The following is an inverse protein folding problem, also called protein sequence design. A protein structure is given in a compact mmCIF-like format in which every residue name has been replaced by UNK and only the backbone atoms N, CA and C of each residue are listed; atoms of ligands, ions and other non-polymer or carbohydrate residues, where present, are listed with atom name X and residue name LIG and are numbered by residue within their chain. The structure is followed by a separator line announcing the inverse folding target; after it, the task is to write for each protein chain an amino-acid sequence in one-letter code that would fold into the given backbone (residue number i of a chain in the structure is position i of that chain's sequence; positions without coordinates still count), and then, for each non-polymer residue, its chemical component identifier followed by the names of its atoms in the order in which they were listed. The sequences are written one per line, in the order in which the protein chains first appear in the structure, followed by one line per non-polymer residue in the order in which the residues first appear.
data_IF_781941998387
#
_entry.id   IF_781941998387
#
_cell.length_a   1.000
_cell.length_b   1.000
_cell.length_c   1.000
_cell.angle_alpha   90.00
_cell.angle_beta   90.00
_cell.angle_gamma   90.00
#
_symmetry.space_group_name_H-M   'P 1'
#
loop_
_entity.id
_entity.type
_entity.pdbx_description
1 polymer ?
#
# COMPACT_ATOMS: atom_id res chain seq x y z
N UNK A 1 -17.62 -11.60 -32.18
CA UNK A 1 -17.73 -12.36 -30.59
C UNK A 1 -18.38 -13.46 -30.68
N UNK A 2 -17.15 -14.63 -30.51
CA UNK A 2 -17.65 -16.17 -30.72
C UNK A 2 -18.59 -16.72 -29.72
N UNK A 3 -19.18 -17.33 -30.60
CA UNK A 3 -20.41 -17.99 -29.48
C UNK A 3 -19.58 -18.63 -28.57
N UNK A 4 -20.33 -18.75 -27.53
CA UNK A 4 -19.73 -19.72 -26.23
C UNK A 4 -21.29 -20.66 -25.62
N UNK A 5 -21.00 -21.56 -25.35
CA UNK A 5 -22.07 -22.48 -24.68
C UNK A 5 -22.52 -21.69 -23.05
N UNK A 6 -23.88 -21.59 -23.60
CA UNK A 6 -24.81 -20.39 -22.58
C UNK A 6 -25.36 -20.91 -21.08
N UNK A 7 -24.98 -22.41 -21.28
CA UNK A 7 -25.64 -23.81 -20.36
C UNK A 7 -24.58 -24.23 -19.38
N UNK A 8 -23.41 -23.55 -19.49
CA UNK A 8 -22.28 -23.96 -18.40
C UNK A 8 -21.25 -22.53 -18.01
N UNK A 9 -21.33 -22.37 -16.69
CA UNK A 9 -20.51 -21.47 -16.33
C UNK A 9 -19.40 -21.46 -16.50
N UNK A 10 -18.63 -20.51 -17.09
CA UNK A 10 -17.12 -20.45 -17.76
C UNK A 10 -16.08 -20.27 -16.66
N UNK A 11 -15.47 -20.85 -16.64
CA UNK A 11 -14.04 -20.48 -15.97
C UNK A 11 -13.07 -20.75 -15.99
N UNK A 12 -12.11 -20.10 -15.28
CA UNK A 12 -10.50 -19.98 -15.72
C UNK A 12 -10.01 -21.46 -15.16
N UNK A 13 -9.01 -21.74 -15.59
CA UNK A 13 -8.63 -22.81 -14.89
C UNK A 13 -7.38 -22.49 -13.59
N UNK A 14 -7.77 -22.89 -12.43
CA UNK A 14 -7.12 -22.96 -11.01
C UNK A 14 -6.00 -23.74 -11.32
N UNK A 15 -5.16 -22.84 -10.94
CA UNK A 15 -3.16 -22.98 -11.50
C UNK A 15 -2.84 -23.19 -9.89
N UNK A 16 -3.39 -23.58 -9.19
CA UNK A 16 -3.34 -23.84 -7.46
C UNK A 16 -4.25 -22.76 -6.34
N UNK A 17 -3.73 -23.23 -5.54
CA UNK A 17 -4.02 -22.85 -4.06
C UNK A 17 -3.51 -21.76 -2.72
N UNK A 18 -3.76 -21.01 -2.43
CA UNK A 18 -3.22 -19.88 -1.17
C UNK A 18 -3.42 -20.20 0.03
N UNK A 19 -3.36 -21.20 0.86
CA UNK A 19 -3.08 -21.64 2.16
C UNK A 19 -2.75 -20.69 3.47
N UNK A 20 -3.65 -20.73 4.65
CA UNK A 20 -2.89 -20.29 5.45
C UNK A 20 -2.06 -21.05 6.49
N UNK A 21 -1.80 -22.59 6.24
CA UNK A 21 -1.98 -24.11 7.21
C UNK A 21 -0.97 -24.84 6.33
N UNK A 22 -0.68 -25.96 7.09
CA UNK A 22 -0.11 -26.40 6.77
C UNK A 22 0.11 -28.37 7.63
N UNK A 23 0.28 -29.54 6.41
CA UNK A 23 0.42 -30.46 7.85
C UNK A 23 1.66 -30.82 8.19
N UNK A 24 1.94 -31.09 9.18
CA UNK A 24 3.21 -31.62 9.82
C UNK A 24 2.58 -32.90 10.25
N UNK A 25 2.80 -33.95 9.62
CA UNK A 25 2.46 -35.18 9.45
C UNK A 25 1.05 -35.23 9.28
N UNK A 26 0.26 -36.01 10.59
CA UNK A 26 -0.97 -35.98 10.69
C UNK A 26 -1.68 -34.48 11.51
N UNK A 27 -0.70 -33.50 12.17
CA UNK A 27 -1.15 -32.43 12.73
C UNK A 27 -1.45 -31.39 11.87
N UNK A 28 -2.40 -30.53 11.45
CA UNK A 28 -2.51 -29.60 11.43
C UNK A 28 -2.06 -28.28 12.23
N UNK A 29 -0.53 -27.18 11.12
CA UNK A 29 -0.07 -26.44 11.78
C UNK A 29 -0.97 -25.44 10.85
N UNK A 30 -0.71 -24.06 11.66
CA UNK A 30 -1.05 -22.64 11.18
C UNK A 30 0.15 -21.84 10.43
N UNK A 31 0.10 -21.36 10.01
CA UNK A 31 1.28 -20.21 9.02
C UNK A 31 1.31 -19.70 9.49
N UNK A 32 2.44 -18.36 9.47
CA UNK A 32 2.39 -17.07 9.54
C UNK A 32 2.82 -16.36 8.24
N UNK A 33 2.93 -17.00 7.33
CA UNK A 33 3.27 -16.87 5.75
C UNK A 33 2.54 -17.78 4.93
N UNK A 34 2.30 -17.41 3.84
CA UNK A 34 1.37 -18.53 2.74
C UNK A 34 2.10 -19.61 2.24
N UNK A 35 0.91 -20.52 2.20
CA UNK A 35 1.58 -22.01 1.87
C UNK A 35 0.79 -22.05 0.45
N UNK A 36 1.54 -21.97 -0.66
CA UNK A 36 1.22 -21.70 -2.15
C UNK A 36 1.47 -23.61 -2.51
N UNK A 37 0.35 -23.72 -3.16
CA UNK A 37 -0.08 -24.97 -3.43
C UNK A 37 -0.21 -25.49 -4.94
N UNK A 38 0.79 -26.04 -5.85
CA UNK A 38 0.14 -26.00 -7.45
C UNK A 38 0.37 -27.58 -7.99
N UNK A 39 -0.12 -28.05 -8.55
CA UNK A 39 0.29 -29.34 -9.39
C UNK A 39 1.42 -28.63 -10.70
N UNK A 40 2.00 -27.83 -10.87
CA UNK A 40 2.37 -27.57 -11.50
C UNK A 40 3.82 -26.90 -10.41
N UNK A 41 5.45 -27.90 -10.95
CA UNK A 41 6.89 -26.85 -10.12
C UNK A 41 7.06 -25.86 -10.70
N UNK A 42 6.73 -25.77 -11.91
CA UNK A 42 7.56 -24.25 -12.52
C UNK A 42 6.63 -22.97 -11.38
N UNK A 43 5.45 -23.08 -11.30
CA UNK A 43 4.73 -22.17 -10.51
C UNK A 43 4.93 -22.19 -8.78
N UNK A 44 5.39 -23.26 -8.41
CA UNK A 44 5.40 -23.14 -6.79
C UNK A 44 7.17 -22.40 -7.13
N UNK A 45 7.94 -23.27 -7.96
CA UNK A 45 9.37 -22.54 -8.21
C UNK A 45 9.30 -21.04 -8.21
N UNK A 46 8.56 -20.81 -9.22
CA UNK A 46 8.28 -18.81 -9.17
C UNK A 46 7.71 -18.47 -7.99
N UNK A 47 6.90 -19.05 -7.68
CA UNK A 47 6.40 -18.49 -5.90
C UNK A 47 7.50 -18.38 -5.00
N UNK A 48 8.57 -19.35 -5.59
CA UNK A 48 10.00 -19.41 -4.10
C UNK A 48 10.49 -18.13 -4.41
N UNK A 49 10.93 -17.81 -5.81
CA UNK A 49 11.43 -16.94 -6.15
C UNK A 49 10.84 -15.16 -6.00
N UNK A 50 9.78 -15.44 -5.87
CA UNK A 50 9.04 -13.72 -5.36
C UNK A 50 8.98 -14.19 -4.51
N UNK A 51 8.67 -14.72 -3.47
CA UNK A 51 8.17 -14.71 -1.90
C UNK A 51 9.16 -15.63 -0.89
N UNK A 52 10.38 -16.27 -1.55
CA UNK A 52 11.58 -17.11 -0.83
C UNK A 52 10.71 -18.52 -0.46
N UNK A 53 11.01 -19.32 0.11
CA UNK A 53 11.00 -20.51 0.61
C UNK A 53 11.52 -21.41 -0.07
N UNK A 54 11.75 -22.68 0.26
CA UNK A 54 12.01 -23.56 -0.70
C UNK A 54 10.86 -24.79 -1.00
N UNK A 55 10.98 -24.98 -2.38
CA UNK A 55 9.88 -25.58 -3.08
C UNK A 55 9.99 -26.97 -2.89
N UNK A 56 8.83 -27.83 -2.29
CA UNK A 56 9.21 -29.52 -2.10
C UNK A 56 7.91 -30.13 -2.50
N UNK A 57 8.31 -31.69 -3.07
CA UNK A 57 7.29 -32.21 -3.55
C UNK A 57 6.33 -32.82 -2.49
N UNK A 58 5.10 -32.55 -2.36
CA UNK A 58 3.84 -32.67 -1.40
C UNK A 58 3.19 -33.54 -1.27
N UNK A 59 2.13 -34.44 -0.59
CA UNK A 59 1.00 -34.85 -0.72
C UNK A 59 0.08 -34.74 0.16
N UNK A 60 -1.20 -33.84 0.20
CA UNK A 60 -2.28 -33.59 0.74
C UNK A 60 -2.41 -34.28 1.18
N UNK A 61 -2.99 -34.14 2.90
CA UNK A 61 -3.64 -35.25 3.86
C UNK A 61 -5.09 -36.11 2.90
N UNK A 62 -5.24 -36.98 3.04
CA UNK A 62 -6.33 -37.78 1.82
C UNK A 62 -6.46 -37.67 1.21
N UNK A 63 -5.21 -37.19 0.20
CA UNK A 63 -5.46 -37.30 -1.35
C UNK A 63 -4.23 -38.36 -1.90
N UNK A 64 -4.71 -39.09 -2.73
CA UNK A 64 -3.54 -40.29 -3.81
C UNK A 64 -2.68 -39.02 -4.24
N UNK A 65 -3.24 -37.64 -5.08
CA UNK A 65 -1.92 -36.72 -5.71
C UNK A 65 -1.40 -36.55 -5.07
N UNK A 66 -0.16 -36.50 -5.79
CA UNK A 66 0.75 -35.87 -5.33
C UNK A 66 1.03 -34.27 -6.28
N UNK A 67 1.08 -33.43 -5.32
CA UNK A 67 1.60 -31.51 -5.93
C UNK A 67 2.97 -31.36 -5.04
N UNK A 68 3.35 -30.15 -6.12
CA UNK A 68 3.93 -29.21 -5.32
C UNK A 68 3.97 -28.41 -4.33
N UNK A 69 4.65 -27.92 -3.49
CA UNK A 69 4.50 -27.05 -1.99
C UNK A 69 5.68 -25.51 -1.94
N UNK A 70 5.08 -24.49 -1.53
CA UNK A 70 6.05 -23.58 -0.94
C UNK A 70 5.79 -22.70 0.21
N UNK A 71 6.44 -22.81 1.54
CA UNK A 71 5.85 -22.28 2.01
C UNK A 71 6.56 -20.83 2.18
N UNK A 72 5.94 -20.28 1.96
CA UNK A 72 6.70 -18.79 1.45
C UNK A 72 7.42 -17.58 2.80
N UNK A 73 8.50 -16.94 2.79
CA UNK A 73 9.23 -16.08 3.40
C UNK A 73 8.12 -15.05 4.09
N UNK A 74 7.64 -14.29 2.60
CA UNK A 74 6.62 -13.38 2.82
C UNK A 74 5.48 -13.36 3.12
N UNK A 75 4.59 -12.52 4.46
CA UNK A 75 3.16 -12.99 4.75
C UNK A 75 2.31 -12.39 3.93
N UNK A 76 2.85 -11.47 2.89
CA UNK A 76 2.20 -10.68 2.00
C UNK A 76 2.53 -11.47 0.33
N UNK A 77 0.93 -11.50 -0.34
CA UNK A 77 1.56 -11.61 -1.96
C UNK A 77 0.90 -10.55 -2.68
N UNK A 78 1.31 -9.93 -3.66
CA UNK A 78 0.46 -8.94 -4.74
C UNK A 78 -0.45 -10.19 -5.91
N UNK A 79 -1.56 -9.49 -5.81
CA UNK A 79 -2.80 -10.17 -7.05
C UNK A 79 -3.41 -9.08 -7.49
N UNK A 80 -4.30 -9.92 -8.44
CA UNK A 80 -5.43 -8.89 -8.82
C UNK A 80 -6.53 -9.52 -8.72
N UNK A 81 -8.09 -9.16 -8.38
CA UNK A 81 -8.73 -9.48 -8.86
C UNK A 81 -9.50 -9.41 -10.23
N UNK A 82 -10.23 -10.56 -10.63
CA UNK A 82 -10.45 -10.36 -12.19
C UNK A 82 -11.99 -9.69 -12.02
N UNK A 83 -12.10 -9.19 -13.32
CA UNK A 83 -13.68 -8.36 -13.77
C UNK A 83 -14.82 -9.71 -13.19
N UNK A 84 -16.17 -9.69 -12.55
CA UNK A 84 -16.96 -10.56 -12.42
C UNK A 84 -16.49 -10.57 -10.56
N UNK A 85 -17.41 -11.43 -10.12
CA UNK A 85 -17.52 -11.61 -8.52
C UNK A 85 -16.41 -12.80 -8.56
N UNK A 86 -15.24 -12.30 -7.38
CA UNK A 86 -14.55 -13.13 -7.47
C UNK A 86 -14.43 -14.25 -6.16
N UNK A 87 -15.66 -14.19 -5.38
CA UNK A 87 -15.80 -14.24 -3.92
C UNK A 87 -17.12 -15.89 -3.99
N UNK A 88 -16.32 -16.33 -3.46
CA UNK A 88 -17.80 -17.51 -3.28
C UNK A 88 -17.54 -18.22 -1.65
N UNK A 89 -18.71 -17.50 -0.82
CA UNK A 89 -18.83 -18.25 0.34
C UNK A 89 -20.42 -19.10 0.36
N UNK A 90 -20.53 -19.87 1.28
CA UNK A 90 -21.29 -21.01 1.81
C UNK A 90 -20.87 -21.15 3.36
N UNK A 91 -21.77 -21.35 4.43
CA UNK A 91 -21.76 -22.18 5.72
C UNK A 91 -22.03 -23.61 4.98
N UNK A 92 -20.73 -24.49 5.16
CA UNK A 92 -20.41 -25.70 4.57
C UNK A 92 -20.30 -26.75 5.48
N UNK A 93 -20.81 -27.76 5.82
CA UNK A 93 -20.06 -29.11 6.69
C UNK A 93 -19.80 -30.39 5.70
N UNK A 94 -18.43 -30.62 6.06
CA UNK A 94 -17.72 -31.81 5.47
C UNK A 94 -17.79 -32.84 5.78
N UNK A 95 -17.55 -34.38 5.03
CA UNK A 95 -16.99 -34.95 5.84
C UNK A 95 -15.98 -35.71 4.78
N UNK A 96 -15.73 -37.16 5.23
CA UNK A 96 -15.13 -37.78 4.14
C UNK A 96 -15.63 -38.12 2.90
N UNK A 97 -16.77 -38.40 3.33
CA UNK A 97 -18.03 -38.83 1.74
C UNK A 97 -18.54 -37.38 1.56
N UNK A 98 -17.69 -36.21 1.41
CA UNK A 98 -17.90 -34.90 1.01
C UNK A 98 -19.27 -33.90 1.87
N UNK A 99 -19.57 -32.81 0.65
CA UNK A 99 -20.74 -31.83 1.41
C UNK A 99 -21.69 -32.45 1.79
N UNK A 100 -21.66 -32.00 3.57
CA UNK A 100 -23.02 -32.63 3.76
C UNK A 100 -24.48 -31.88 3.61
N UNK A 101 -23.36 -30.32 4.15
CA UNK A 101 -24.41 -29.24 3.93
C UNK A 101 -23.78 -28.26 3.71
N UNK A 102 -24.75 -27.51 2.59
CA UNK A 102 -24.12 -26.13 1.94
C UNK A 102 -24.84 -25.36 2.08
N UNK A 103 -24.80 -24.03 2.77
CA UNK A 103 -26.08 -23.34 2.97
C UNK A 103 -25.50 -21.64 2.61
N UNK A 104 -26.37 -20.85 2.44
CA UNK A 104 -26.16 -19.11 2.02
C UNK A 104 -26.34 -18.28 3.26
N UNK A 105 -27.11 -18.86 4.38
CA UNK A 105 -27.34 -18.15 5.34
C UNK A 105 -28.63 -18.75 5.88
N UNK A 106 -29.66 -18.24 4.41
CA UNK A 106 -30.93 -19.17 4.85
C UNK A 106 -31.44 -20.10 4.08
N UNK A 107 -30.92 -20.48 3.06
CA UNK A 107 -31.37 -21.86 2.65
C UNK A 107 -30.13 -22.62 2.23
N UNK A 108 -30.40 -24.04 2.45
CA UNK A 108 -29.28 -25.57 2.22
C UNK A 108 -29.84 -25.59 1.35
N UNK A 109 -28.62 -25.75 0.31
CA UNK A 109 -28.62 -25.28 -1.36
C UNK A 109 -28.62 -26.90 -1.94
N UNK A 110 -28.42 -27.96 -1.47
CA UNK A 110 -28.30 -29.37 -1.20
C UNK A 110 -30.30 -29.81 -1.36
N UNK A 111 -30.65 -29.30 -0.74
CA UNK A 111 -31.92 -29.98 -0.46
C UNK A 111 -33.03 -28.93 -0.60
N UNK A 112 -32.50 -27.46 -0.70
CA UNK A 112 -33.19 -26.34 -0.63
C UNK A 112 -34.47 -26.15 0.52
N UNK A 113 -33.79 -26.48 1.98
CA UNK A 113 -34.22 -26.59 2.99
C UNK A 113 -34.06 -25.34 3.73
N UNK A 114 -34.35 -24.82 4.90
CA UNK A 114 -34.40 -23.13 5.37
C UNK A 114 -32.88 -24.14 6.13
N UNK A 115 -31.79 -22.94 6.40
CA UNK A 115 -30.43 -23.27 6.51
C UNK A 115 -30.30 -23.91 7.93
N UNK A 116 -29.92 -24.89 8.62
CA UNK A 116 -29.80 -25.46 9.38
C UNK A 116 -28.93 -24.94 10.69
N UNK A 117 -27.60 -24.69 9.75
CA UNK A 117 -26.61 -24.05 10.49
C UNK A 117 -26.80 -22.99 12.11
N UNK A 118 -27.69 -21.79 11.35
CA UNK A 118 -28.13 -20.80 12.39
C UNK A 118 -29.28 -21.18 13.31
N UNK A 119 -29.94 -21.92 12.16
CA UNK A 119 -31.28 -22.28 12.78
C UNK A 119 -31.37 -23.33 14.05
N UNK A 120 -30.96 -24.01 13.92
CA UNK A 120 -30.51 -24.83 15.21
C UNK A 120 -29.47 -24.60 16.60
N UNK A 121 -28.69 -23.94 16.14
CA UNK A 121 -27.61 -23.25 17.10
C UNK A 121 -27.68 -21.96 17.15
N UNK A 122 -28.56 -20.99 16.60
CA UNK A 122 -29.03 -19.42 17.03
C UNK A 122 -27.48 -18.74 16.28
N UNK A 123 -27.65 -17.41 16.59
CA UNK A 123 -26.42 -16.49 15.43
C UNK A 123 -25.33 -17.24 16.07
N UNK A 124 -25.19 -17.68 17.33
CA UNK A 124 -23.13 -17.78 17.67
C UNK A 124 -23.10 -18.88 17.15
N UNK A 125 -23.14 -19.56 16.05
CA UNK A 125 -23.36 -20.90 15.83
C UNK A 125 -22.15 -21.43 15.37
N UNK A 126 -21.43 -20.55 14.77
CA UNK A 126 -20.22 -20.03 14.37
C UNK A 126 -18.71 -20.44 15.49
N UNK A 127 -19.15 -20.40 16.84
CA UNK A 127 -18.46 -20.83 17.75
C UNK A 127 -18.29 -22.08 18.30
N UNK A 128 -19.35 -22.31 17.21
CA UNK A 128 -19.59 -23.91 18.07
C UNK A 128 -18.12 -25.39 18.55
N UNK A 129 -18.32 -26.37 18.41
CA UNK A 129 -17.20 -27.03 18.14
C UNK A 129 -16.57 -27.61 16.49
N UNK A 130 -15.82 -27.32 15.93
CA UNK A 130 -15.22 -27.52 14.50
C UNK A 130 -16.13 -29.23 14.48
N UNK A 131 -16.91 -29.24 13.23
CA UNK A 131 -17.27 -31.22 12.89
C UNK A 131 -18.87 -30.92 13.59
N UNK A 132 -19.30 -30.41 14.75
CA UNK A 132 -20.85 -30.34 15.46
C UNK A 132 -21.83 -29.58 14.29
N UNK A 133 -21.08 -28.33 14.05
CA UNK A 133 -22.00 -27.38 12.57
C UNK A 133 -21.36 -26.82 11.21
N UNK A 134 -21.95 -26.40 10.39
CA UNK A 134 -20.91 -25.92 9.14
C UNK A 134 -20.09 -24.71 10.09
N UNK A 135 -19.25 -24.79 8.79
CA UNK A 135 -18.40 -23.81 8.86
C UNK A 135 -18.32 -22.68 8.01
N UNK A 136 -17.73 -21.55 7.98
CA UNK A 136 -17.90 -20.72 6.98
C UNK A 136 -16.79 -20.59 5.76
N UNK A 137 -17.57 -20.78 4.91
CA UNK A 137 -15.91 -21.29 3.70
C UNK A 137 -16.14 -20.64 3.04
N UNK A 138 -15.32 -19.84 2.90
CA UNK A 138 -15.13 -18.20 1.65
C UNK A 138 -13.80 -18.89 0.59
N UNK A 139 -13.80 -18.80 -0.60
CA UNK A 139 -13.14 -19.13 -1.18
C UNK A 139 -12.82 -18.13 -2.89
N UNK A 140 -11.30 -17.30 -2.31
CA UNK A 140 -11.74 -16.12 -3.02
C UNK A 140 -10.50 -16.30 -4.29
N UNK A 141 -10.81 -16.27 -5.51
CA UNK A 141 -10.15 -16.46 -6.95
C UNK A 141 -9.68 -14.99 -6.87
N UNK A 142 -8.56 -15.17 -7.28
CA UNK A 142 -7.26 -14.00 -7.55
C UNK A 142 -6.26 -14.53 -9.10
N UNK A 143 -5.79 -13.25 -9.53
CA UNK A 143 -4.74 -14.06 -10.50
C UNK A 143 -3.84 -13.39 -9.86
N UNK A 144 -2.68 -13.96 -10.24
CA UNK A 144 -1.16 -13.90 -9.73
C UNK A 144 -0.36 -13.20 -11.16
N UNK A 145 -0.05 -11.99 -11.03
CA UNK A 145 0.50 -11.52 -12.47
C UNK A 145 1.94 -11.73 -12.52
N UNK A 146 2.60 -12.11 -11.80
CA UNK A 146 4.43 -12.46 -11.99
C UNK A 146 4.53 -13.88 -11.82
N UNK A 147 3.54 -14.58 -11.73
CA UNK A 147 3.55 -16.48 -11.77
C UNK A 147 3.13 -16.94 -13.50
N UNK A 148 3.57 -17.66 -14.30
CA UNK A 148 3.15 -18.01 -15.74
C UNK A 148 2.16 -17.91 -15.41
N UNK A 149 1.30 -18.50 -16.62
CA UNK A 149 0.09 -19.07 -17.25
C UNK A 149 -1.29 -17.95 -16.94
N UNK A 150 -2.19 -17.66 -17.69
CA UNK A 150 -2.95 -17.12 -17.49
C UNK A 150 -4.03 -18.18 -16.78
N UNK A 151 -4.34 -18.10 -15.55
CA UNK A 151 -5.22 -18.91 -14.46
C UNK A 151 -5.54 -18.31 -13.23
N UNK A 152 -6.10 -19.16 -12.26
CA UNK A 152 -6.97 -18.69 -11.12
C UNK A 152 -6.14 -18.74 -10.26
N UNK A 153 -5.70 -18.21 -8.84
CA UNK A 153 -5.35 -18.46 -7.58
C UNK A 153 -6.59 -19.06 -6.19
N UNK A 154 -6.43 -19.89 -6.19
CA UNK A 154 -7.31 -19.64 -4.78
C UNK A 154 -7.13 -19.66 -3.56
N UNK A 155 -7.48 -18.09 -2.89
CA UNK A 155 -7.29 -18.29 -1.39
C UNK A 155 -8.81 -19.09 -0.92
N UNK A 156 -8.53 -19.90 0.27
CA UNK A 156 -9.56 -20.54 1.22
C UNK A 156 -9.28 -20.25 2.60
N UNK A 157 -10.47 -20.00 3.15
CA UNK A 157 -10.00 -19.64 5.01
C UNK A 157 -11.55 -20.42 5.28
N UNK A 158 -11.57 -21.08 6.47
CA UNK A 158 -12.83 -21.40 6.93
C UNK A 158 -12.87 -20.63 8.29
N UNK A 159 -12.65 -19.61 8.20
CA UNK A 159 -12.78 -18.87 9.90
C UNK A 159 -13.97 -17.47 9.44
N UNK A 160 -14.61 -17.65 10.58
CA UNK A 160 -16.08 -16.84 10.32
C UNK A 160 -15.83 -15.32 10.43
N UNK A 161 -15.00 -14.70 11.16
CA UNK A 161 -14.32 -13.45 10.74
C UNK A 161 -14.01 -12.84 9.72
N UNK A 162 -12.85 -13.91 8.76
CA UNK A 162 -12.29 -13.41 7.77
C UNK A 162 -13.64 -13.42 6.67
N UNK A 163 -15.03 -14.47 6.50
CA UNK A 163 -15.83 -14.44 5.98
C UNK A 163 -16.42 -13.21 5.51
N UNK A 164 -16.79 -12.64 6.54
CA UNK A 164 -17.41 -11.26 7.27
C UNK A 164 -16.23 -10.29 6.17
N UNK A 165 -14.99 -10.24 6.57
CA UNK A 165 -14.21 -8.84 6.04
C UNK A 165 -14.17 -8.96 4.82
N UNK A 166 -13.64 -10.17 4.28
CA UNK A 166 -14.13 -10.45 2.30
C UNK A 166 -15.33 -10.04 2.12
N UNK A 167 -16.21 -10.94 2.38
CA UNK A 167 -17.74 -10.09 2.04
C UNK A 167 -17.44 -8.47 1.52
N UNK A 168 -17.44 -7.91 3.13
CA UNK A 168 -17.37 -6.44 2.73
C UNK A 168 -16.54 -5.59 2.05
N UNK A 169 -15.31 -5.93 2.23
CA UNK A 169 -14.31 -5.61 0.96
C UNK A 169 -15.03 -6.14 -0.65
N UNK A 170 -15.30 -6.98 -0.93
CA UNK A 170 -15.47 -7.55 -2.16
C UNK A 170 -16.93 -6.43 -2.39
N UNK A 171 -17.63 -6.61 -1.44
CA UNK A 171 -18.59 -5.50 -1.90
C UNK A 171 -18.19 -4.53 -2.50
N UNK A 172 -17.46 -3.77 -1.79
CA UNK A 172 -17.05 -2.45 -1.56
C UNK A 172 -16.41 -2.24 -3.35
N UNK A 173 -15.21 -3.03 -3.36
CA UNK A 173 -14.82 -3.09 -4.38
C UNK A 173 -15.69 -3.14 -5.86
N UNK A 174 -16.75 -4.09 -5.93
CA UNK A 174 -17.62 -4.11 -7.06
C UNK A 174 -18.42 -2.63 -7.07
N UNK A 175 -18.63 -2.14 -5.80
CA UNK A 175 -19.69 -0.95 -5.79
C UNK A 175 -19.49 -0.26 -6.82
N UNK A 176 -17.64 -0.17 -6.31
CA UNK A 176 -16.93 1.22 -6.91
C UNK A 176 -16.73 0.88 -8.95
N UNK A 177 -16.38 -0.56 -9.01
CA UNK A 177 -16.00 -1.07 -10.63
C UNK A 177 -17.42 -1.19 -10.89
N UNK A 178 -18.46 -1.55 -10.73
CA UNK A 178 -19.71 -2.32 -11.61
C UNK A 178 -18.83 -3.54 -11.89
N UNK A 179 -18.16 -4.32 -10.80
CA UNK A 179 -18.05 -5.15 -11.29
C UNK A 179 -16.84 -5.54 -12.65
N UNK A 180 -16.33 -4.40 -13.05
CA UNK A 180 -15.45 -4.57 -14.18
C UNK A 180 -14.25 -3.98 -13.82
N UNK A 181 -13.08 -4.52 -15.11
CA UNK A 181 -11.79 -4.00 -15.05
C UNK A 181 -11.34 -5.21 -13.96
N UNK A 182 -9.74 -5.01 -13.77
CA UNK A 182 -9.13 -5.43 -13.03
C UNK A 182 -8.68 -4.61 -11.63
N UNK A 183 -8.51 -5.06 -10.05
CA UNK A 183 -8.17 -4.24 -8.94
C UNK A 183 -7.38 -4.86 -8.52
N UNK A 184 -6.14 -4.31 -8.84
CA UNK A 184 -4.89 -4.47 -7.85
C UNK A 184 -5.03 -4.43 -6.24
N UNK A 185 -4.69 -5.86 -5.61
CA UNK A 185 -4.34 -6.08 -4.51
C UNK A 185 -3.36 -6.66 -3.83
N UNK A 186 -3.46 -6.38 -2.53
CA UNK A 186 -2.04 -7.03 -1.22
C UNK A 186 -2.84 -8.00 -0.27
N UNK A 187 -2.25 -9.34 -0.72
CA UNK A 187 -3.21 -10.45 0.15
C UNK A 187 -2.24 -10.78 1.47
N UNK A 188 -2.89 -10.21 2.41
CA UNK A 188 -2.06 -10.18 3.73
C UNK A 188 -2.05 -10.92 4.91
N UNK A 189 -1.33 -12.04 5.17
CA UNK A 189 -1.52 -13.18 6.60
C UNK A 189 -1.19 -11.96 7.47
N UNK A 190 -2.24 -11.96 8.73
CA UNK A 190 -2.08 -11.26 10.05
C UNK A 190 -2.38 -12.06 10.94
N UNK A 191 -1.72 -12.52 11.86
CA UNK A 191 -2.13 -13.61 13.14
C UNK A 191 -2.58 -12.23 13.77
N UNK A 192 -4.02 -12.82 14.02
CA UNK A 192 -4.70 -12.06 15.49
C UNK A 192 -4.89 -13.08 16.50
N UNK A 193 -5.81 -12.34 17.91
CA UNK A 193 -5.73 -13.21 19.01
C UNK A 193 -6.75 -12.83 19.71
N UNK A 194 -7.89 -13.82 19.85
CA UNK A 194 -8.82 -13.69 20.73
C UNK A 194 -8.59 -14.26 21.86
N UNK A 195 -9.22 -14.22 23.28
CA UNK A 195 -9.59 -15.04 24.65
C UNK A 195 -10.82 -15.36 24.31
N UNK A 196 -10.91 -16.81 24.73
CA UNK A 196 -11.89 -17.13 25.03
C UNK A 196 -12.11 -18.29 25.99
N UNK A 197 -12.65 -18.52 26.96
CA UNK A 197 -13.02 -19.15 28.14
C UNK A 197 -11.48 -19.01 29.06
N UNK A 198 -10.63 -17.94 29.17
CA UNK A 198 -9.29 -17.74 29.54
C UNK A 198 -8.54 -18.59 28.80
N UNK A 199 -8.79 -18.54 27.62
CA UNK A 199 -7.25 -19.06 26.95
C UNK A 199 -7.47 -18.25 25.65
N UNK A 200 -6.21 -18.13 25.02
CA UNK A 200 -5.71 -17.04 24.36
C UNK A 200 -5.50 -18.14 22.54
N UNK A 201 -6.22 -17.96 21.82
CA UNK A 201 -6.54 -18.71 20.67
C UNK A 201 -5.65 -17.87 19.47
N UNK A 202 -4.36 -18.00 19.14
CA UNK A 202 -3.98 -17.32 17.95
C UNK A 202 -4.50 -17.68 16.62
N UNK A 203 -4.81 -16.76 15.43
CA UNK A 203 -5.10 -17.24 13.88
C UNK A 203 -4.67 -16.91 13.37
N UNK A 204 -4.60 -17.21 11.73
CA UNK A 204 -4.37 -16.09 11.10
C UNK A 204 -5.39 -15.65 10.17
N UNK A 205 -5.63 -14.34 9.79
CA UNK A 205 -6.51 -14.01 9.10
C UNK A 205 -5.81 -13.05 8.22
N UNK A 206 -6.71 -13.41 6.63
CA UNK A 206 -6.16 -12.89 5.50
C UNK A 206 -7.13 -11.55 5.08
N UNK A 207 -6.14 -10.62 5.28
CA UNK A 207 -6.51 -9.34 5.11
C UNK A 207 -6.49 -9.02 3.29
N UNK A 208 -7.04 -7.89 2.52
CA UNK A 208 -7.23 -7.68 1.46
C UNK A 208 -7.12 -6.51 1.42
N UNK A 209 -5.77 -5.86 0.84
CA UNK A 209 -5.51 -4.49 0.64
C UNK A 209 -5.75 -3.79 -0.99
N UNK A 210 -6.10 -2.76 -0.80
CA UNK A 210 -5.98 -2.06 -2.45
C UNK A 210 -4.22 -1.75 -2.77
N UNK A 211 -3.62 -2.49 -3.73
CA UNK A 211 -2.25 -1.95 -4.01
C UNK A 211 -1.61 -0.67 -4.59
N UNK A 212 -1.61 0.22 -4.28
CA UNK A 212 -1.21 1.28 -4.87
C UNK A 212 -1.79 2.09 -5.62
N UNK A 213 -3.53 1.90 -5.07
CA UNK A 213 -4.38 2.89 -5.49
C UNK A 213 -5.21 3.42 -4.20
N UNK A 214 -5.67 4.79 -4.24
CA UNK A 214 -6.81 5.12 -3.05
C UNK A 214 -7.98 4.49 -2.77
N UNK A 215 -8.55 3.81 -1.90
CA UNK A 215 -9.96 4.17 -2.11
C UNK A 215 -10.93 5.32 -2.77
N UNK A 216 -10.36 6.54 -3.51
CA UNK A 216 -10.83 7.56 -3.94
C UNK A 216 -10.81 7.11 -5.46
N UNK A 217 -9.71 6.51 -5.86
CA UNK A 217 -9.18 6.51 -7.28
C UNK A 217 -9.52 4.64 -7.47
N UNK A 218 -9.93 3.77 -6.47
CA UNK A 218 -10.73 2.24 -6.75
C UNK A 218 -12.11 2.85 -7.05
N UNK A 219 -13.23 3.76 -6.43
CA UNK A 219 -14.16 3.84 -6.44
C UNK A 219 -14.51 4.84 -7.50
N UNK A 220 -13.20 5.47 -8.17
CA UNK A 220 -13.76 6.36 -9.48
C UNK A 220 -14.35 5.42 -10.45
N UNK A 221 -14.42 4.61 -10.85
CA UNK A 221 -14.46 3.45 -11.68
C UNK A 221 -13.44 2.11 -12.23
N UNK A 222 -13.75 1.45 -13.17
CA UNK A 222 -12.67 0.36 -13.48
C UNK A 222 -11.75 1.01 -13.98
N UNK A 223 -10.66 0.02 -13.72
CA UNK A 223 -9.20 0.98 -13.84
C UNK A 223 -8.73 -0.03 -15.30
N UNK A 224 -7.99 0.46 -15.93
CA UNK A 224 -7.58 -0.03 -17.69
C UNK A 224 -6.87 -1.20 -16.85
N UNK A 225 -6.32 -2.27 -17.79
CA UNK A 225 -5.47 -3.18 -16.80
C UNK A 225 -3.68 -3.44 -16.86
N UNK A 226 -3.20 -1.90 -17.57
CA UNK A 226 -2.05 -1.43 -18.09
C UNK A 226 -2.22 -0.99 -15.95
N UNK A 227 -2.81 -0.03 -15.63
CA UNK A 227 -2.78 -0.06 -14.34
C UNK A 227 -3.05 0.13 -13.37
N UNK A 228 -3.69 -1.46 -13.71
CA UNK A 228 -3.71 -2.96 -12.72
C UNK A 228 -2.40 -3.64 -12.20
N UNK A 229 -1.93 -3.76 -13.28
CA UNK A 229 -0.48 -4.59 -13.44
C UNK A 229 0.37 -3.57 -12.50
N UNK A 230 0.07 -2.42 -13.23
CA UNK A 230 1.24 -1.46 -12.43
C UNK A 230 0.38 -0.09 -12.18
N UNK A 231 -0.15 0.16 -10.26
CA UNK A 231 -0.58 1.23 -9.99
C UNK A 231 0.04 2.05 -9.32
N UNK A 232 1.40 1.56 -9.09
CA UNK A 232 2.82 2.57 -8.94
C UNK A 232 3.19 3.16 -9.87
N UNK A 233 3.15 2.58 -11.02
CA UNK A 233 3.94 3.30 -12.33
C UNK A 233 2.36 4.81 -12.59
N UNK A 234 0.83 4.49 -12.93
CA UNK A 234 0.16 5.56 -12.95
C UNK A 234 -0.03 6.46 -11.91
N UNK A 235 0.74 6.21 -10.66
CA UNK A 235 0.99 7.58 -9.97
C UNK A 235 2.41 7.94 -10.33
N UNK A 236 3.19 7.20 -10.72
CA UNK A 236 4.61 7.85 -11.18
C UNK A 236 4.53 8.50 -12.85
N UNK A 237 3.38 8.78 -13.28
CA UNK A 237 3.03 9.46 -14.26
C UNK A 237 3.18 10.95 -13.24
N UNK A 238 4.14 10.97 -13.18
CA UNK A 238 5.04 12.68 -12.99
C UNK A 238 4.23 13.39 -14.54
N UNK A 239 3.05 14.36 -14.46
CA UNK A 239 2.63 14.92 -15.49
C UNK A 239 4.07 15.50 -15.61
N UNK A 240 4.49 15.63 -16.89
CA UNK A 240 6.02 16.04 -17.57
C UNK A 240 6.39 17.27 -17.30
N UNK A 241 6.57 17.38 -16.56
CA UNK A 241 6.99 18.80 -15.97
C UNK A 241 8.12 19.25 -17.65
N UNK A 242 7.45 20.25 -17.80
CA UNK A 242 8.57 20.34 -18.97
C UNK A 242 9.94 20.80 -18.62
N UNK A 243 10.72 20.01 -19.05
CA UNK A 243 12.14 20.34 -19.45
C UNK A 243 12.36 21.75 -19.04
N UNK A 244 13.12 21.95 -17.71
CA UNK A 244 13.41 23.45 -17.07
C UNK A 244 13.60 24.72 -18.30
N UNK A 245 12.24 25.19 -18.43
CA UNK A 245 12.41 27.14 -18.76
C UNK A 245 13.21 27.00 -18.27
N UNK A 246 14.82 27.82 -18.69
CA UNK A 246 15.51 28.10 -18.36
C UNK A 246 15.17 29.36 -16.91
N UNK A 247 16.13 29.41 -15.97
CA UNK A 247 15.47 30.16 -14.84
C UNK A 247 15.32 31.58 -15.40
N UNK A 248 14.08 31.71 -14.39
CA UNK A 248 12.71 32.72 -14.99
C UNK A 248 13.61 34.31 -14.06
N UNK A 249 14.46 34.74 -14.51
CA UNK A 249 15.18 35.75 -14.02
C UNK A 249 13.89 36.80 -13.87
N UNK A 250 13.08 37.34 -14.12
CA UNK A 250 11.95 38.34 -14.05
C UNK A 250 11.28 37.66 -12.80
N UNK A 251 10.72 36.33 -12.92
CA UNK A 251 9.92 35.72 -11.91
C UNK A 251 10.33 35.65 -10.07
N UNK A 252 12.02 35.25 -10.55
CA UNK A 252 13.00 35.54 -8.89
C UNK A 252 12.88 37.10 -8.52
N UNK A 253 12.53 38.19 -9.46
CA UNK A 253 13.35 39.43 -9.45
C UNK A 253 11.66 39.85 -8.51
N UNK A 254 10.78 39.87 -9.06
CA UNK A 254 9.60 40.04 -8.87
C UNK A 254 9.20 39.53 -6.99
N UNK A 255 10.04 38.23 -6.99
CA UNK A 255 10.12 37.80 -5.56
C UNK A 255 10.99 38.63 -4.46
N UNK A 256 11.96 39.17 -4.90
CA UNK A 256 13.01 39.76 -4.16
C UNK A 256 12.53 40.75 -3.35
N UNK A 257 12.53 40.81 -1.94
CA UNK A 257 12.26 41.96 -0.85
C UNK A 257 13.10 43.16 -1.12
N UNK A 258 13.97 43.05 -1.51
CA UNK A 258 14.87 44.33 -1.40
C UNK A 258 15.20 44.89 -3.11
N UNK A 259 15.42 45.98 -3.51
CA UNK A 259 16.04 46.33 -4.44
C UNK A 259 17.74 45.76 -4.63
N UNK A 260 18.34 45.60 -3.15
CA UNK A 260 19.74 44.86 -3.54
C UNK A 260 19.63 43.63 -4.03
N UNK A 261 18.63 43.16 -3.78
CA UNK A 261 18.36 41.70 -4.23
C UNK A 261 17.84 41.20 -5.78
N UNK A 262 17.44 42.76 -6.10
CA UNK A 262 16.97 42.77 -7.57
C UNK A 262 18.52 43.35 -8.54
N UNK A 263 19.05 43.42 -7.32
CA UNK A 263 20.66 43.76 -8.47
C UNK A 263 21.78 42.63 -8.53
N UNK A 264 21.64 42.17 -7.31
CA UNK A 264 22.32 40.69 -7.24
C UNK A 264 21.53 39.71 -8.11
N UNK A 265 20.56 39.44 -8.52
CA UNK A 265 19.99 39.00 -9.16
C UNK A 265 19.84 39.05 -11.19
N UNK A 266 20.57 40.28 -11.08
CA UNK A 266 21.04 40.81 -12.50
C UNK A 266 22.57 40.56 -12.44
N UNK A 267 23.48 40.83 -11.52
CA UNK A 267 24.49 40.46 -11.78
C UNK A 267 25.15 38.64 -11.93
N UNK A 268 24.28 38.42 -11.37
CA UNK A 268 24.05 36.55 -11.63
C UNK A 268 23.47 36.42 -13.29
N UNK A 269 22.35 37.24 -13.82
CA UNK A 269 21.76 37.05 -14.78
C UNK A 269 23.40 37.86 -15.79
N UNK A 270 24.09 38.51 -15.49
CA UNK A 270 24.88 38.65 -16.29
C UNK A 270 26.02 38.17 -16.56
N UNK A 271 26.44 37.22 -15.26
CA UNK A 271 27.81 36.26 -15.22
C UNK A 271 26.82 34.85 -16.10
N UNK A 272 25.45 34.13 -16.04
CA UNK A 272 25.23 33.89 -16.69
C UNK A 272 24.89 33.90 -18.15
N UNK A 273 25.41 35.01 -18.79
CA UNK A 273 25.28 35.45 -20.07
C UNK A 273 23.68 35.63 -20.53
N UNK A 274 22.59 35.81 -19.66
CA UNK A 274 21.20 36.58 -20.22
C UNK A 274 20.79 37.45 -20.28
N UNK A 275 21.74 38.23 -19.41
CA UNK A 275 21.59 39.73 -19.87
C UNK A 275 22.60 40.59 -20.05
N UNK A 276 22.88 41.74 -21.08
CA UNK A 276 24.12 41.98 -21.78
C UNK A 276 24.31 43.08 -20.53
N UNK A 277 26.15 43.33 -20.56
CA UNK A 277 26.61 44.40 -19.61
C UNK A 277 26.48 45.62 -19.33
N UNK A 278 25.81 46.24 -20.32
CA UNK A 278 25.67 47.70 -21.00
C UNK A 278 24.13 47.94 -20.60
N UNK A 279 23.52 46.89 -19.84
CA UNK A 279 22.21 47.02 -19.35
C UNK A 279 20.98 47.49 -20.59
N UNK A 280 21.22 47.01 -22.17
CA UNK A 280 20.67 47.45 -23.34
C UNK A 280 19.47 46.55 -23.71
N UNK A 281 19.37 45.17 -22.97
CA UNK A 281 18.95 44.05 -23.26
C UNK A 281 17.26 44.53 -22.51
N UNK A 282 16.23 43.98 -23.29
CA UNK A 282 15.00 43.88 -22.99
C UNK A 282 14.99 43.16 -21.03
N UNK A 283 15.51 42.49 -21.17
CA UNK A 283 15.50 41.65 -19.59
C UNK A 283 16.09 42.82 -18.53
N UNK A 284 17.14 43.41 -18.49
CA UNK A 284 18.13 44.13 -17.68
C UNK A 284 17.04 45.42 -17.68
N UNK A 285 16.46 45.64 -18.58
CA UNK A 285 15.42 46.93 -18.44
C UNK A 285 14.68 46.45 -17.41
N UNK A 286 13.75 45.49 -17.34
CA UNK A 286 12.63 44.75 -16.19
C UNK A 286 13.09 44.61 -14.87
N UNK A 287 14.91 44.29 -14.73
CA UNK A 287 15.16 43.91 -13.79
C UNK A 287 15.56 45.34 -12.72
N UNK A 288 16.20 46.22 -13.82
CA UNK A 288 15.80 47.93 -13.52
C UNK A 288 15.07 48.53 -12.82
N UNK A 289 13.95 48.09 -13.55
CA UNK A 289 12.38 48.75 -13.32
C UNK A 289 11.72 48.60 -11.97
N UNK A 290 11.90 46.88 -11.91
CA UNK A 290 11.63 46.09 -10.63
C UNK A 290 12.31 46.71 -9.48
N UNK A 291 13.61 46.77 -9.24
CA UNK A 291 14.39 47.66 -8.91
C UNK A 291 14.14 48.80 -8.21
N UNK A 292 13.89 49.46 -9.13
CA UNK A 292 13.83 51.22 -9.42
C UNK A 292 12.04 51.27 -8.50
N UNK A 293 11.19 49.92 -8.73
CA UNK A 293 9.76 50.11 -8.31
C UNK A 293 10.17 50.12 -6.38
N UNK A 294 10.91 48.63 -5.89
CA UNK A 294 11.22 48.69 -4.52
C UNK A 294 11.98 49.64 -3.85
N UNK A 295 12.66 50.85 -4.71
CA UNK A 295 13.24 51.76 -3.85
C UNK A 295 12.19 53.01 -3.82
N UNK A 296 11.10 53.03 -4.94
CA UNK A 296 10.23 54.00 -4.46
C UNK A 296 9.09 53.30 -3.11
N UNK A 297 8.90 52.16 -3.16
CA UNK A 297 7.97 51.71 -2.19
C UNK A 297 8.59 51.72 -0.84
N UNK A 298 10.05 51.52 -0.64
CA UNK A 298 11.14 51.33 0.54
C UNK A 298 11.10 52.97 0.97
N UNK A 299 11.21 53.87 0.42
CA UNK A 299 11.18 55.56 0.01
C UNK A 299 9.97 55.97 1.01
N UNK A 300 8.68 55.04 0.41
CA UNK A 300 7.21 55.58 1.03
C UNK A 300 7.25 55.16 2.77
N UNK A 301 7.94 54.28 2.58
CA UNK A 301 7.61 53.74 4.44
C UNK A 301 8.23 53.66 5.83
N UNK A 302 8.76 55.21 5.43
CA UNK A 302 9.07 56.03 6.69
C UNK A 302 8.49 56.40 7.51
N UNK A 303 7.20 55.67 8.04
CA UNK A 303 6.25 56.09 9.03
C UNK A 303 6.90 55.26 9.95
N UNK A 304 6.50 55.66 11.84
CA UNK A 304 6.98 54.28 12.70
C UNK A 304 5.56 53.74 12.87
N UNK A 305 5.27 52.58 12.29
CA UNK A 305 4.48 51.56 12.11
C UNK A 305 4.82 50.37 12.50
N UNK A 306 4.49 49.25 13.75
CA UNK A 306 4.78 48.18 14.28
C UNK A 306 4.69 47.21 12.73
N UNK A 307 5.93 46.24 12.41
CA UNK A 307 5.84 45.29 11.81
C UNK A 307 4.61 44.34 11.88
N UNK A 308 4.70 43.32 10.35
CA UNK A 308 3.29 42.90 10.40
C UNK A 308 2.76 41.81 11.13
N UNK A 309 3.86 41.51 12.01
CA UNK A 309 3.12 40.70 13.42
C UNK A 309 2.68 41.45 14.66
N UNK A 310 2.88 43.03 14.79
CA UNK A 310 2.37 43.52 16.07
C UNK A 310 3.88 43.26 17.05
N UNK A 311 4.74 42.86 16.72
CA UNK A 311 5.74 42.71 17.87
C UNK A 311 6.58 44.15 18.11
N UNK A 312 6.57 44.65 19.71
CA UNK A 312 7.34 45.32 19.69
C UNK A 312 9.01 44.96 19.76
N UNK A 313 10.09 45.61 19.12
CA UNK A 313 11.20 45.61 19.38
C UNK A 313 11.78 45.90 20.93
N UNK A 314 11.98 44.31 21.75
CA UNK A 314 12.47 44.46 22.60
C UNK A 314 13.83 45.16 22.77
N UNK A 315 14.08 46.22 24.05
CA UNK A 315 15.16 46.72 24.55
C UNK A 315 16.50 45.73 24.74
N UNK A 316 17.34 45.59 23.99
CA UNK A 316 18.34 44.58 24.47
C UNK A 316 19.39 45.35 25.41
N UNK A 317 19.28 45.06 26.57
CA UNK A 317 20.18 45.78 27.78
C UNK A 317 21.32 44.93 27.48
N UNK A 318 22.04 45.55 26.82
CA UNK A 318 23.76 45.13 27.09
C UNK A 318 24.47 44.77 28.10
N UNK A 319 24.56 44.12 28.82
CA UNK A 319 25.35 43.79 30.07
C UNK A 319 26.56 44.59 29.80
N UNK A 320 27.50 45.27 30.03
CA UNK A 320 29.10 46.04 30.37
C UNK A 320 29.39 44.57 30.10
N UNK A 321 30.81 44.85 29.01
CA UNK A 321 32.31 44.35 29.49
C UNK A 321 33.89 45.34 30.13
N UNK A 322 33.91 44.66 30.64
CA UNK A 322 34.84 45.30 32.06
C UNK A 322 36.46 45.30 31.19
N UNK A 323 36.74 46.62 31.44
CA UNK A 323 38.21 46.56 31.02
C UNK A 323 39.43 45.97 30.73
N UNK A 324 40.30 45.45 30.49
CA UNK A 324 41.42 44.82 30.72
C UNK A 324 42.22 44.00 29.78
N UNK A 325 42.68 44.45 28.23
CA UNK A 325 43.23 44.24 27.82
C UNK A 325 45.05 43.87 28.00
N UNK A 326 46.05 43.22 27.34
CA UNK A 326 46.63 42.49 26.03
C UNK A 326 47.10 41.53 26.01
N UNK A 327 46.96 40.90 24.68
CA UNK A 327 48.06 40.34 23.91
C UNK A 327 48.56 39.31 23.99
N UNK A 328 48.81 38.51 22.90
CA UNK A 328 49.82 37.03 22.54
C UNK A 328 49.67 35.83 22.82
N UNK A 329 49.70 35.60 21.60
CA UNK A 329 49.47 34.09 21.23
C UNK A 329 51.10 33.35 21.48
N UNK A 330 51.46 31.86 21.75
CA UNK A 330 50.92 30.93 21.36
C UNK A 330 50.75 29.83 22.20
N UNK A 331 49.70 28.34 21.37
CA UNK A 331 49.67 27.41 21.19
C UNK A 331 50.42 25.94 22.17
N UNK A 332 49.67 25.07 22.08
CA UNK A 332 49.42 23.37 21.76
C UNK A 332 49.88 22.59 23.27
N UNK A 333 48.78 21.57 23.37
CA UNK A 333 49.07 19.88 24.00
C UNK A 333 49.97 20.33 25.23
N UNK A 334 49.55 19.25 26.02
CA UNK A 334 48.54 17.75 26.05
C UNK A 334 48.61 17.15 26.50
N UNK A 335 47.62 15.53 27.48
CA UNK A 335 46.60 15.52 28.52
C UNK A 335 47.93 14.47 29.68
N UNK A 336 47.15 14.87 30.82
CA UNK A 336 47.87 13.63 31.70
C UNK A 336 47.04 13.70 32.99
N UNK A 337 46.31 12.18 32.72
CA UNK A 337 46.38 11.80 33.90
C UNK A 337 46.45 12.38 35.54
N UNK A 338 45.27 11.99 36.35
CA UNK A 338 44.98 12.25 37.68
C UNK A 338 44.27 11.37 38.26
N UNK A 339 45.58 10.46 39.19
CA UNK A 339 44.65 9.41 39.98
C UNK A 339 44.22 10.30 41.46
N UNK A 340 43.43 9.60 42.42
CA UNK A 340 43.45 9.88 43.51
C UNK A 340 43.06 8.26 44.09
N UNK A 341 43.49 7.78 45.13
CA UNK A 341 44.24 8.20 46.47
C UNK A 341 43.85 6.76 46.97
#
# INVERSE_FOLDING_TARGET
MGSRLRNIQARAAEHGRLRTGYTQGKRPMRSATWVITSHSEEHVRRAAELWGGEPEQWQPLNSTITQWRVITKAPSIEALITPGDPLNQYNEMWSAGGCQRRCDGETELLTRQPCICARQFGEDWHTQPKGRVCSATSRFNVMLPDLSGMGMWRAETHSFYAASEWGGMVDMVLAGTDGKGFVPVTLRIEPRQVIREGKTKKFPVVVVELRGVTPRQALAGPMNAATALDPGAAGQQRAAIEAPKGRDWIAEAEGALTSDDVRDLWMEAQAAGAVHPKGTDELSKKLMAIAAAKDADNATGDGPGPDEDGAYEAEVVEDEPGEGDPAGWPAVAQPGSGARA
#
